data_IF_312468540148
#
_entry.id   IF_312468540148
#
_cell.length_a   1.000
_cell.length_b   1.000
_cell.length_c   1.000
_cell.angle_alpha   90.00
_cell.angle_beta   90.00
_cell.angle_gamma   90.00
#
_symmetry.space_group_name_H-M   'P 1'
#
loop_
_entity.id
_entity.type
_entity.pdbx_description
1 polymer ?
#
# COMPACT_ATOMS: atom_id res chain seq x y z
N UNK A 1 5.33 1.63 -5.68
CA UNK A 1 6.22 2.57 -6.30
C UNK A 1 7.09 3.20 -5.73
N UNK A 2 8.34 4.12 -6.30
CA UNK A 2 9.28 4.31 -6.00
C UNK A 2 9.02 5.91 -5.38
N UNK A 3 9.53 6.53 -4.04
CA UNK A 3 9.26 7.84 -3.69
C UNK A 3 10.44 8.78 -4.57
N UNK A 4 9.89 9.09 -5.42
CA UNK A 4 10.52 9.95 -6.58
C UNK A 4 10.49 11.39 -6.18
N UNK A 5 9.97 12.12 -5.49
CA UNK A 5 9.55 13.45 -4.62
C UNK A 5 10.65 13.40 -3.66
N UNK A 6 10.65 12.05 -2.80
CA UNK A 6 11.40 12.37 -1.49
C UNK A 6 12.74 12.03 -2.00
N UNK A 7 13.24 11.32 -2.75
CA UNK A 7 14.54 11.05 -3.30
C UNK A 7 15.18 12.25 -3.95
N UNK A 8 14.54 13.28 -4.83
CA UNK A 8 14.82 14.66 -5.46
C UNK A 8 15.09 15.70 -4.51
N UNK A 9 14.39 15.46 -3.40
CA UNK A 9 14.67 16.75 -2.68
C UNK A 9 16.13 16.90 -1.75
N UNK A 10 16.00 15.04 -1.07
CA UNK A 10 17.09 14.75 -0.49
C UNK A 10 18.73 14.63 -1.53
N UNK A 11 18.64 15.00 -2.70
CA UNK A 11 19.55 14.65 -3.68
C UNK A 11 19.71 16.72 -4.01
N UNK A 12 18.40 17.28 -4.42
CA UNK A 12 19.00 18.03 -4.53
C UNK A 12 19.60 19.09 -2.99
N UNK A 13 19.53 18.57 -1.59
CA UNK A 13 20.08 19.16 -0.95
C UNK A 13 21.44 18.34 -0.35
N UNK A 14 21.72 17.73 -0.94
CA UNK A 14 23.07 16.93 -0.89
C UNK A 14 23.12 15.75 -0.05
N UNK A 15 22.16 15.37 0.41
CA UNK A 15 21.90 14.42 1.65
C UNK A 15 22.29 12.61 0.57
N UNK A 16 22.86 11.87 2.02
CA UNK A 16 22.87 10.62 1.15
C UNK A 16 22.11 10.10 1.92
N UNK A 17 21.70 8.73 1.40
CA UNK A 17 20.92 7.79 2.11
C UNK A 17 21.27 7.36 3.72
N UNK A 18 22.36 7.15 4.04
CA UNK A 18 23.00 7.17 5.19
C UNK A 18 22.44 8.29 6.48
N UNK A 19 22.35 9.74 5.99
CA UNK A 19 22.06 10.39 6.90
C UNK A 19 20.64 10.41 6.62
N UNK A 20 20.44 10.15 5.95
CA UNK A 20 18.74 10.08 6.23
C UNK A 20 18.02 8.73 6.85
N UNK A 21 18.87 7.49 7.39
CA UNK A 21 18.38 6.66 7.82
C UNK A 21 18.48 6.97 9.30
N UNK A 22 19.92 8.04 9.73
CA UNK A 22 19.53 8.30 11.17
C UNK A 22 18.80 9.48 11.88
N UNK A 23 18.02 9.62 10.50
CA UNK A 23 16.86 10.36 11.12
C UNK A 23 15.80 9.82 11.26
N UNK A 24 15.75 8.63 10.68
CA UNK A 24 14.60 7.92 11.16
C UNK A 24 14.35 6.16 12.16
N UNK A 25 15.35 6.66 13.23
CA UNK A 25 16.52 5.30 13.42
C UNK A 25 16.73 4.04 12.68
N UNK A 26 17.00 4.18 11.54
CA UNK A 26 17.09 2.73 10.55
C UNK A 26 18.29 2.72 10.25
N UNK A 27 18.80 1.18 9.49
CA UNK A 27 20.40 1.11 8.66
C UNK A 27 19.73 1.95 7.07
N UNK A 28 20.53 1.52 6.80
CA UNK A 28 20.79 2.25 5.33
C UNK A 28 20.39 1.33 4.20
N UNK A 29 20.06 0.09 4.39
CA UNK A 29 19.49 -0.83 3.44
C UNK A 29 17.76 -0.78 3.73
N UNK A 30 17.22 -0.34 4.92
CA UNK A 30 15.84 -0.06 5.14
C UNK A 30 15.67 0.95 4.56
N UNK A 31 16.14 2.42 4.91
CA UNK A 31 15.57 3.61 4.11
C UNK A 31 15.93 3.39 2.61
N UNK A 32 16.72 3.15 1.95
CA UNK A 32 17.37 2.60 0.58
C UNK A 32 15.47 1.96 -0.10
N UNK A 33 15.35 0.48 0.69
CA UNK A 33 14.19 0.16 0.56
C UNK A 33 12.77 0.97 0.91
N UNK A 34 12.47 1.59 1.60
CA UNK A 34 11.67 2.71 2.17
C UNK A 34 11.27 3.71 1.02
N UNK A 35 12.75 4.23 0.39
CA UNK A 35 12.93 4.95 -0.54
C UNK A 35 12.55 5.00 -2.09
N UNK A 36 12.60 3.48 -2.55
CA UNK A 36 12.40 2.86 -3.58
C UNK A 36 11.15 2.00 -3.40
N UNK A 37 9.74 2.32 -2.21
CA UNK A 37 8.58 1.60 -2.14
C UNK A 37 8.93 0.67 -2.44
N UNK A 38 9.74 -0.03 -1.89
CA UNK A 38 9.49 -1.51 -1.52
C UNK A 38 9.21 -1.76 0.32
N UNK A 39 9.50 -0.97 1.34
CA UNK A 39 8.77 -0.52 2.06
C UNK A 39 8.04 0.59 2.78
N UNK A 40 7.07 0.39 3.37
CA UNK A 40 6.35 1.69 3.51
C UNK A 40 7.00 2.78 4.35
N UNK A 41 7.10 4.03 4.40
CA UNK A 41 7.01 4.94 5.27
C UNK A 41 5.74 5.46 6.14
N UNK A 42 6.02 5.62 7.90
CA UNK A 42 4.84 5.80 8.25
C UNK A 42 4.70 7.44 8.81
N UNK A 43 3.82 7.83 9.17
CA UNK A 43 3.11 9.24 8.96
C UNK A 43 4.52 9.76 9.60
N UNK A 44 4.70 9.28 11.00
CA UNK A 44 5.93 9.87 11.84
C UNK A 44 7.37 10.13 11.10
N UNK A 45 7.43 8.84 10.40
CA UNK A 45 9.25 8.85 9.73
C UNK A 45 8.86 10.12 8.67
N UNK A 46 7.87 10.26 7.64
CA UNK A 46 7.44 11.29 7.11
C UNK A 46 7.83 12.46 7.50
N UNK A 47 6.93 12.90 8.44
CA UNK A 47 7.10 14.25 9.65
C UNK A 47 8.69 14.62 10.04
N UNK A 48 9.18 13.28 10.09
CA UNK A 48 11.11 13.36 10.51
C UNK A 48 11.65 13.82 9.35
N UNK A 49 11.66 13.02 8.65
CA UNK A 49 12.58 13.22 6.99
C UNK A 49 12.03 14.93 6.73
N UNK A 50 10.21 15.69 6.70
CA UNK A 50 10.39 16.45 6.28
C UNK A 50 11.19 17.64 6.67
N UNK A 51 11.08 17.48 8.54
CA UNK A 51 11.55 18.05 9.51
C UNK A 51 12.88 18.31 9.07
N UNK A 52 13.75 17.06 8.79
CA UNK A 52 15.22 17.20 8.75
C UNK A 52 15.73 17.77 7.39
N UNK A 53 14.84 17.99 6.16
CA UNK A 53 14.86 18.24 4.88
C UNK A 53 14.11 19.74 4.93
N UNK A 54 14.00 20.19 6.17
CA UNK A 54 13.82 21.89 5.82
C UNK A 54 12.20 22.24 4.75
N UNK A 55 11.32 21.21 5.17
CA UNK A 55 10.41 21.45 3.99
C UNK A 55 8.66 20.69 4.24
N UNK A 56 7.68 21.29 3.73
CA UNK A 56 6.53 20.57 3.80
C UNK A 56 6.56 19.29 3.48
N UNK A 57 5.54 18.25 4.71
CA UNK A 57 4.98 17.14 4.39
C UNK A 57 5.18 16.12 2.80
N UNK A 58 3.73 17.65 2.21
CA UNK A 58 3.12 17.20 0.84
C UNK A 58 4.55 17.71 0.18
N UNK A 59 5.57 18.46 -0.03
CA UNK A 59 6.14 18.17 -0.79
C UNK A 59 7.19 16.87 -1.34
N UNK A 60 7.29 15.81 -0.14
CA UNK A 60 8.26 14.70 -0.10
C UNK A 60 7.04 13.48 -0.30
N UNK A 61 5.99 14.01 -0.14
CA UNK A 61 5.11 12.63 0.39
C UNK A 61 4.29 12.19 -0.75
N UNK A 62 4.48 10.96 -1.54
CA UNK A 62 3.83 9.95 -2.33
C UNK A 62 2.96 9.12 -1.57
N UNK A 63 1.52 9.04 -2.07
CA UNK A 63 0.61 8.22 -2.20
C UNK A 63 1.39 6.66 -1.63
N UNK A 64 0.76 5.63 -1.37
CA UNK A 64 1.51 4.22 -1.26
C UNK A 64 -0.30 4.09 -2.39
N UNK A 65 0.17 3.17 -3.16
CA UNK A 65 -0.83 2.31 -4.12
C UNK A 65 -0.82 1.01 -3.07
N UNK A 66 -2.11 1.06 -2.74
CA UNK A 66 -2.81 -0.09 -1.73
C UNK A 66 -2.43 -1.12 -3.11
N UNK A 67 -1.51 -1.96 -2.31
CA UNK A 67 -1.40 -3.62 -2.89
C UNK A 67 -2.36 -4.27 -2.32
N UNK A 68 -3.20 -4.74 -2.54
CA UNK A 68 -3.81 -5.96 -2.15
C UNK A 68 -3.67 -7.31 -2.36
N UNK A 69 -2.45 -7.28 -1.64
CA UNK A 69 -2.13 -8.51 -1.16
C UNK A 69 -3.03 -9.91 -0.71
N UNK A 70 -3.85 -10.31 -1.26
CA UNK A 70 -4.50 -11.73 -1.21
C UNK A 70 -3.68 -12.71 -0.89
N UNK A 71 -3.34 -12.79 0.37
CA UNK A 71 -2.40 -13.71 0.89
C UNK A 71 -3.36 -15.21 1.08
N UNK A 72 -3.55 -15.91 0.19
CA UNK A 72 -4.00 -17.35 0.36
C UNK A 72 -3.16 -17.89 1.31
N UNK A 73 -3.66 -18.43 2.42
CA UNK A 73 -2.61 -19.18 3.34
C UNK A 73 -2.57 -20.06 2.96
N UNK A 74 -1.21 -20.59 2.04
CA UNK A 74 -0.64 -21.99 1.38
C UNK A 74 -0.20 -22.70 2.51
N UNK A 75 -0.90 -23.56 3.73
CA UNK A 75 -0.76 -24.71 4.02
C UNK A 75 -0.08 -25.60 3.42
N UNK A 76 1.53 -25.25 4.05
CA UNK A 76 2.30 -26.19 3.12
C UNK A 76 2.97 -27.57 3.47
N UNK A 77 1.97 -28.47 3.00
CA UNK A 77 2.28 -29.41 4.39
C UNK A 77 2.47 -30.45 2.68
N UNK A 78 3.79 -30.63 2.79
CA UNK A 78 4.24 -31.77 2.08
C UNK A 78 4.36 -31.66 0.51
N UNK A 79 5.18 -31.77 -0.14
CA UNK A 79 5.91 -32.83 -1.04
C UNK A 79 4.71 -32.57 -2.61
N UNK A 80 5.21 -31.77 -3.36
CA UNK A 80 5.28 -31.68 -5.04
C UNK A 80 5.86 -30.86 -5.35
N UNK A 81 6.75 -30.47 -5.86
CA UNK A 81 7.08 -29.65 -7.07
C UNK A 81 6.03 -29.54 -8.42
N UNK A 82 5.54 -28.58 -8.92
CA UNK A 82 5.58 -27.96 -10.07
C UNK A 82 4.06 -28.64 -10.78
N UNK A 83 3.16 -28.14 -10.92
CA UNK A 83 2.26 -28.36 -11.43
C UNK A 83 1.35 -26.63 -11.72
N UNK A 84 1.97 -26.44 -12.82
CA UNK A 84 1.30 -25.43 -13.56
C UNK A 84 0.04 -24.65 -13.50
N UNK A 85 0.40 -23.31 -13.01
CA UNK A 85 -0.12 -22.07 -13.50
C UNK A 85 -1.69 -22.59 -14.45
N UNK A 86 -2.51 -21.62 -14.18
CA UNK A 86 -3.78 -21.62 -14.85
C UNK A 86 -5.00 -21.86 -14.30
N UNK A 87 -5.43 -21.93 -13.30
CA UNK A 87 -6.63 -21.90 -13.03
C UNK A 87 -7.27 -21.52 -11.67
N UNK A 88 -6.16 -20.72 -11.00
CA UNK A 88 -6.69 -19.44 -10.25
C UNK A 88 -7.47 -18.62 -9.96
N UNK A 89 -7.41 -17.48 -11.21
CA UNK A 89 -7.82 -16.68 -11.37
C UNK A 89 -9.79 -16.72 -11.92
N UNK A 90 -9.82 -17.74 -12.32
CA UNK A 90 -11.57 -18.03 -12.56
C UNK A 90 -12.52 -17.97 -11.38
N UNK A 91 -11.81 -18.74 -10.51
CA UNK A 91 -12.56 -19.09 -9.10
C UNK A 91 -13.16 -17.46 -8.17
N UNK A 92 -11.57 -16.38 -8.68
CA UNK A 92 -11.67 -15.32 -7.46
C UNK A 92 -12.65 -14.02 -8.56
N UNK A 93 -12.94 -14.09 -9.70
CA UNK A 93 -13.86 -13.57 -10.44
C UNK A 93 -15.02 -13.96 -9.82
N UNK A 94 -15.39 -15.19 -9.83
CA UNK A 94 -17.16 -15.97 -9.79
C UNK A 94 -17.55 -15.12 -8.08
N UNK A 95 -16.24 -15.24 -7.25
CA UNK A 95 -16.70 -15.00 -5.66
C UNK A 95 -16.72 -13.48 -5.81
N UNK A 96 -16.11 -12.78 -6.59
CA UNK A 96 -16.11 -11.00 -6.86
C UNK A 96 -17.41 -10.76 -7.70
N UNK A 97 -17.81 -11.16 -8.61
CA UNK A 97 -19.39 -11.34 -8.57
C UNK A 97 -20.41 -11.39 -7.77
N UNK A 98 -20.43 -12.55 -6.90
CA UNK A 98 -21.37 -12.42 -5.96
C UNK A 98 -21.64 -11.72 -5.02
N UNK A 99 -20.20 -11.10 -4.29
CA UNK A 99 -20.09 -10.53 -3.86
C UNK A 99 -20.93 -8.71 -3.84
N UNK A 100 -20.17 -8.57 -5.10
CA UNK A 100 -20.70 -7.53 -5.47
C UNK A 100 -21.93 -7.06 -5.82
N UNK A 101 -22.90 -8.21 -6.26
CA UNK A 101 -24.45 -8.63 -6.94
C UNK A 101 -25.27 -8.53 -5.45
N UNK A 102 -24.57 -8.83 -4.02
CA UNK A 102 -25.15 -8.85 -2.80
C UNK A 102 -24.49 -7.44 -2.09
N UNK A 103 -23.69 -6.85 -2.39
CA UNK A 103 -23.43 -5.79 -2.15
C UNK A 103 -24.55 -4.59 -2.42
N UNK A 104 -24.92 -4.63 -4.04
CA UNK A 104 -25.93 -4.08 -4.84
C UNK A 104 -26.90 -4.06 -4.34
N UNK A 105 -27.97 -5.35 -3.97
CA UNK A 105 -29.27 -5.68 -3.05
C UNK A 105 -29.21 -5.02 -2.31
N UNK A 106 -28.09 -4.95 -1.26
CA UNK A 106 -28.45 -4.80 0.01
C UNK A 106 -27.96 -2.98 0.06
N UNK A 107 -27.65 -2.42 -0.97
CA UNK A 107 -27.74 -1.10 -1.22
C UNK A 107 -28.98 -0.78 -1.73
N UNK A 108 -29.81 -1.45 -2.64
CA UNK A 108 -31.02 -0.99 -2.83
C UNK A 108 -31.78 -1.17 -1.97
N UNK A 109 -32.25 -2.06 -0.68
CA UNK A 109 -32.65 -2.08 0.76
C UNK A 109 -32.67 -0.91 1.12
N UNK A 110 -31.57 -0.26 1.12
CA UNK A 110 -30.77 0.37 2.13
C UNK A 110 -31.34 1.64 1.68
N UNK A 111 -31.55 2.38 0.52
CA UNK A 111 -32.00 3.35 -0.78
C UNK A 111 -33.69 3.28 -0.05
N UNK A 112 -34.21 2.38 -0.45
CA UNK A 112 -36.01 1.95 -0.22
C UNK A 112 -36.21 2.45 1.17
N UNK A 113 -35.55 2.07 1.96
CA UNK A 113 -35.53 2.11 3.29
C UNK A 113 -35.32 3.90 4.13
N UNK A 114 -34.31 4.68 3.39
CA UNK A 114 -34.34 6.21 2.63
C UNK A 114 -35.30 6.68 2.55
N UNK A 115 -35.95 5.99 2.18
CA UNK A 115 -37.13 6.67 1.07
C UNK A 115 -38.85 6.39 2.13
N UNK A 116 -38.85 5.24 2.67
CA UNK A 116 -39.57 5.23 3.84
C UNK A 116 -39.28 6.16 4.83
N UNK A 117 -38.34 6.46 5.07
CA UNK A 117 -38.21 7.16 6.67
C UNK A 117 -38.69 8.44 6.37
N UNK A 118 -38.45 9.14 4.68
CA UNK A 118 -38.21 10.69 4.46
C UNK A 118 -40.45 10.89 4.41
N UNK A 119 -40.92 10.09 4.08
CA UNK A 119 -42.31 10.06 4.24
C UNK A 119 -42.89 10.23 5.96
#
# INVERSE_FOLDING_TARGET
MQKEKLRTVRKMKGFTQQQMAEVIPTDVSNYSRKESGTVSITQTEWSKLAKFLEVPVEEIYEEEEVKFVVENPIFNDSSLANIGNNNTTNISNELSIEIIKTMQEYIGLLKEEIERLKK
#
